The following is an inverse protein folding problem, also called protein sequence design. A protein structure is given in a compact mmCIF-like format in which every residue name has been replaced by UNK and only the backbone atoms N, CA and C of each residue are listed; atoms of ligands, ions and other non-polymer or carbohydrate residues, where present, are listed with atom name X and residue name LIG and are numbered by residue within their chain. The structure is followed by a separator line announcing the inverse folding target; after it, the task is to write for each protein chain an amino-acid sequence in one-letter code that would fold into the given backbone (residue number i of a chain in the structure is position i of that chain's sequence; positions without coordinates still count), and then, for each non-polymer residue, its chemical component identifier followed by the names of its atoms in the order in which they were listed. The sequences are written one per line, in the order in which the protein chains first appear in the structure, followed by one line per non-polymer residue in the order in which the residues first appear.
data_IF_775726154296
#
_entry.id   IF_775726154296
#
_cell.length_a   1.000
_cell.length_b   1.000
_cell.length_c   1.000
_cell.angle_alpha   90.00
_cell.angle_beta   90.00
_cell.angle_gamma   90.00
#
_symmetry.space_group_name_H-M   'P 1'
#
loop_
_entity.id
_entity.type
_entity.pdbx_description
1 polymer ?
#
# COMPACT_ATOMS: atom_id res chain seq x y z
N UNK A 1 -15.09 -25.57 -4.29
CA UNK A 1 -13.62 -25.79 -3.64
C UNK A 1 -12.70 -24.69 -4.38
N UNK A 2 -12.93 -23.76 -5.59
CA UNK A 2 -11.97 -23.53 -5.96
C UNK A 2 -12.24 -22.24 -6.20
N UNK A 3 -13.51 -21.57 -5.62
CA UNK A 3 -13.58 -20.25 -5.67
C UNK A 3 -13.45 -19.69 -3.94
N UNK A 4 -13.93 -20.65 -3.25
CA UNK A 4 -12.95 -20.46 -1.50
C UNK A 4 -11.49 -19.80 -1.89
N UNK A 5 -10.80 -20.92 -2.66
CA UNK A 5 -9.18 -20.47 -2.59
C UNK A 5 -8.78 -19.55 -3.14
N UNK A 6 -9.43 -18.96 -4.31
CA UNK A 6 -9.63 -17.54 -5.56
C UNK A 6 -9.78 -16.51 -4.15
N UNK A 7 -10.77 -16.35 -3.52
CA UNK A 7 -11.12 -15.50 -2.21
C UNK A 7 -10.07 -15.44 -1.31
N UNK A 8 -10.07 -16.16 -0.85
CA UNK A 8 -8.43 -16.35 0.08
C UNK A 8 -7.50 -15.71 -0.40
N UNK A 9 -6.84 -15.98 -1.47
CA UNK A 9 -5.96 -15.89 -2.65
C UNK A 9 -5.70 -14.09 -2.57
N UNK A 10 -7.13 -13.33 -3.24
CA UNK A 10 -7.53 -12.45 -2.89
C UNK A 10 -6.87 -11.36 -1.85
N UNK A 11 -7.22 -11.51 -0.94
CA UNK A 11 -7.65 -10.91 0.25
C UNK A 11 -6.14 -11.03 1.18
N UNK A 12 -5.60 -12.08 0.95
CA UNK A 12 -3.85 -12.23 1.02
C UNK A 12 -2.93 -11.73 0.12
N UNK A 13 -3.15 -11.37 -0.84
CA UNK A 13 -2.90 -10.39 -2.08
C UNK A 13 -2.91 -8.76 -1.70
N UNK A 14 -4.30 -8.57 -1.13
CA UNK A 14 -4.73 -7.28 -0.69
C UNK A 14 -4.22 -6.61 0.29
N UNK A 15 -4.10 -7.51 1.22
CA UNK A 15 -3.32 -7.40 2.49
C UNK A 15 -1.74 -7.48 2.68
N UNK A 16 -1.12 -8.06 1.65
CA UNK A 16 0.09 -8.01 1.16
C UNK A 16 0.64 -6.69 0.91
N UNK A 17 -0.38 -6.38 -0.68
CA UNK A 17 0.00 -4.87 -0.97
C UNK A 17 0.15 -3.96 0.32
N UNK A 18 -1.21 -3.85 1.25
CA UNK A 18 -1.36 -3.05 1.91
C UNK A 18 -0.43 -2.49 2.47
N UNK A 19 0.63 -3.76 3.06
CA UNK A 19 1.75 -3.52 4.22
C UNK A 19 2.73 -3.71 3.29
N UNK A 20 2.98 -4.12 1.88
CA UNK A 20 4.03 -3.48 1.25
C UNK A 20 3.78 -2.07 0.72
N UNK A 21 2.91 -1.50 0.81
CA UNK A 21 2.94 0.08 0.37
C UNK A 21 3.02 0.51 1.70
N UNK A 22 2.78 0.40 3.10
CA UNK A 22 2.98 1.11 4.07
C UNK A 22 4.61 1.07 4.17
N UNK A 23 4.96 -0.16 4.87
CA UNK A 23 6.43 -0.50 4.30
C UNK A 23 7.44 0.41 3.77
N UNK A 24 7.36 0.74 2.53
CA UNK A 24 7.67 1.50 1.28
C UNK A 24 7.52 2.82 2.03
N UNK A 25 6.34 3.50 2.36
CA UNK A 25 6.23 4.52 2.56
C UNK A 25 6.80 5.31 3.86
N UNK A 26 6.79 4.36 4.55
CA UNK A 26 7.89 4.50 6.23
C UNK A 26 8.91 4.26 5.62
N UNK A 27 9.82 3.55 4.87
CA UNK A 27 10.95 3.79 4.09
C UNK A 27 11.98 5.49 3.63
N UNK A 28 10.81 5.93 2.64
CA UNK A 28 10.72 6.72 2.13
C UNK A 28 10.62 8.04 3.38
N UNK A 29 10.26 7.67 4.14
CA UNK A 29 9.80 9.35 5.12
C UNK A 29 11.27 8.89 5.80
N UNK A 30 11.94 7.69 5.93
CA UNK A 30 13.28 7.99 6.99
C UNK A 30 14.14 9.07 6.37
N UNK A 31 14.52 9.13 5.04
CA UNK A 31 15.68 10.00 4.60
C UNK A 31 14.55 10.79 3.30
N UNK A 32 14.29 12.06 3.30
CA UNK A 32 13.54 12.78 2.80
C UNK A 32 14.64 13.15 1.29
N UNK A 33 16.21 12.99 1.49
CA UNK A 33 16.36 13.30 -0.21
C UNK A 33 16.73 11.99 -0.51
N UNK A 34 15.86 10.83 -0.41
CA UNK A 34 16.32 9.49 -1.06
C UNK A 34 16.18 9.64 -2.32
N UNK A 35 15.84 10.19 -3.13
CA UNK A 35 16.17 10.52 -4.31
C UNK A 35 17.38 10.99 -4.45
N UNK A 36 17.87 11.84 -4.64
CA UNK A 36 19.46 13.00 -4.76
C UNK A 36 20.17 11.19 -4.32
N UNK A 37 19.99 10.68 -3.06
CA UNK A 37 20.92 10.13 -2.71
C UNK A 37 21.57 8.90 -3.62
N UNK A 38 20.07 8.23 -4.53
CA UNK A 38 19.90 6.90 -5.06
C UNK A 38 20.12 7.41 -6.82
N UNK A 39 19.29 8.30 -7.02
CA UNK A 39 19.19 8.98 -8.59
C UNK A 39 20.60 9.86 -8.87
N UNK A 40 21.01 11.11 -7.71
CA UNK A 40 21.88 11.90 -8.43
C UNK A 40 21.08 13.03 -8.85
N UNK A 41 20.11 12.93 -8.98
CA UNK A 41 18.82 14.32 -9.82
C UNK A 41 18.15 15.12 -8.59
N UNK A 42 18.18 15.77 -8.68
CA UNK A 42 17.43 16.90 -7.85
C UNK A 42 16.29 17.74 -8.37
N UNK A 43 14.81 16.81 -8.04
CA UNK A 43 14.05 17.40 -9.16
C UNK A 43 12.96 18.48 -8.60
N UNK A 44 13.60 19.12 -7.24
CA UNK A 44 12.37 19.98 -6.56
C UNK A 44 13.54 20.56 -5.78
N UNK A 45 14.73 20.84 -5.81
CA UNK A 45 15.39 21.46 -5.27
C UNK A 45 15.86 21.06 -4.10
N UNK A 46 16.19 20.33 -3.50
CA UNK A 46 15.87 19.98 -1.99
C UNK A 46 15.01 20.39 -1.33
N UNK A 47 13.86 20.47 -1.64
CA UNK A 47 12.64 20.85 -1.24
C UNK A 47 12.01 19.47 -0.20
N UNK A 48 12.26 18.24 -0.76
CA UNK A 48 11.54 17.03 -0.53
C UNK A 48 10.15 16.84 -0.56
N UNK A 49 9.64 18.06 -1.46
CA UNK A 49 7.85 18.19 -1.77
C UNK A 49 7.66 16.96 -2.87
N UNK A 50 8.64 16.48 -3.54
CA UNK A 50 8.45 15.40 -4.66
C UNK A 50 8.66 14.31 -3.53
N UNK A 51 9.19 13.71 -2.73
CA UNK A 51 9.61 12.57 -1.97
C UNK A 51 7.68 12.37 -1.07
N UNK A 52 8.02 14.15 -0.33
CA UNK A 52 6.13 13.59 0.44
C UNK A 52 4.91 13.35 -0.39
N UNK A 53 5.50 13.77 -1.51
CA UNK A 53 4.23 13.68 -2.33
C UNK A 53 4.06 11.87 -2.43
N UNK A 54 5.08 11.04 -3.02
CA UNK A 54 5.27 9.76 -3.39
C UNK A 54 4.71 9.42 -2.08
N UNK A 55 4.91 9.74 -0.59
CA UNK A 55 4.77 9.22 0.79
C UNK A 55 3.63 9.08 1.04
N UNK A 56 2.34 10.86 0.32
CA UNK A 56 1.20 10.64 0.40
C UNK A 56 0.48 9.59 -0.55
N UNK A 57 1.05 9.27 -1.37
CA UNK A 57 0.56 8.56 -2.81
C UNK A 57 0.67 6.47 -2.38
N UNK A 58 1.56 6.34 -1.77
CA UNK A 58 1.69 5.10 -0.73
C UNK A 58 1.06 4.94 0.14
N UNK A 59 0.98 5.99 0.78
CA UNK A 59 -0.23 5.42 2.37
C UNK A 59 -1.62 5.43 1.79
N UNK A 60 -2.07 6.43 0.27
CA UNK A 60 -3.31 6.26 -0.16
C UNK A 60 -3.39 5.14 -0.21
N UNK A 61 -2.34 4.47 -1.24
CA UNK A 61 -2.60 3.05 -1.95
C UNK A 61 -2.42 1.90 -0.84
N UNK A 62 -1.99 2.30 -0.02
CA UNK A 62 -1.71 1.38 1.21
C UNK A 62 -3.39 1.23 2.18
N UNK A 63 -3.97 2.25 2.15
CA UNK A 63 -4.97 2.17 3.27
C UNK A 63 -6.27 1.77 1.86
N UNK A 64 -6.12 2.52 0.16
CA UNK A 64 -7.17 1.28 -0.56
C UNK A 64 -6.83 -0.09 -0.55
N UNK A 65 -5.89 -0.60 -0.74
CA UNK A 65 -5.97 -1.98 -0.36
C UNK A 65 -6.22 -2.37 0.59
N UNK A 66 -6.35 -2.24 1.75
CA UNK A 66 -5.91 -2.66 3.16
C UNK A 66 -8.10 -2.25 3.67
N UNK A 67 -8.51 -1.36 2.68
CA UNK A 67 -9.98 -1.59 2.58
C UNK A 67 -10.28 -2.28 1.67
N UNK A 68 -9.66 -2.67 0.61
CA UNK A 68 -10.61 -3.47 -0.33
C UNK A 68 -10.31 -5.02 0.23
N UNK A 69 -9.67 -5.57 1.11
CA UNK A 69 -9.10 -6.48 2.01
C UNK A 69 -9.66 -6.54 3.05
N UNK A 70 -10.62 -5.74 4.01
CA UNK A 70 -11.55 -5.92 4.48
C UNK A 70 -13.05 -5.47 4.47
N UNK A 71 -13.38 -5.24 3.17
CA UNK A 71 -14.51 -5.21 2.39
C UNK A 71 -14.60 -6.99 1.91
N UNK A 72 -13.86 -7.26 1.43
CA UNK A 72 -13.79 -9.27 1.42
C UNK A 72 -14.37 -9.99 2.03
N UNK A 73 -13.11 -9.65 3.60
CA UNK A 73 -13.68 -10.20 4.58
C UNK A 73 -14.93 -9.97 4.96
N UNK A 74 -15.26 -8.99 5.31
CA UNK A 74 -16.74 -8.81 5.63
C UNK A 74 -17.87 -9.17 4.77
N UNK A 75 -18.01 -9.13 3.70
CA UNK A 75 -18.65 -10.04 2.74
C UNK A 75 -18.72 -11.66 2.96
N UNK A 76 -17.30 -11.82 3.19
CA UNK A 76 -17.69 -13.29 2.89
C UNK A 76 -17.90 -14.01 4.40
N UNK A 77 -18.04 -13.33 5.61
CA UNK A 77 -18.32 -13.45 6.84
C UNK A 77 -19.83 -13.38 6.84
N UNK A 78 -19.96 -12.47 6.41
CA UNK A 78 -21.96 -12.24 6.13
C UNK A 78 -22.52 -13.07 5.05
N UNK A 79 -22.14 -13.85 4.17
CA UNK A 79 -22.63 -14.78 3.39
C UNK A 79 -22.52 -16.50 4.02
N UNK A 80 -21.52 -16.44 4.69
CA UNK A 80 -21.30 -17.75 6.36
C UNK A 80 -22.27 -18.08 7.36
N UNK A 81 -23.33 -16.60 7.39
CA UNK A 81 -23.70 -16.83 8.60
C UNK A 81 -25.63 -16.51 8.31
N UNK A 82 -25.92 -16.97 6.56
CA UNK A 82 -27.10 -16.51 6.46
C UNK A 82 -27.34 -18.31 5.47
#
# INVERSE_FOLDING_TARGET
MTRDRSLTIRIIVQFALAALFLAVAVVTVIEPEWIEVVFGIDPDRGSGALEWVIVLALGVLAVVAAGFGARTVIRRRRIGHA
#
